data_IF_218999250200
#
_entry.id   IF_218999250200
#
_cell.length_a   1.000
_cell.length_b   1.000
_cell.length_c   1.000
_cell.angle_alpha   90.00
_cell.angle_beta   90.00
_cell.angle_gamma   90.00
#
_symmetry.space_group_name_H-M   'P 1'
#
loop_
_entity.id
_entity.type
_entity.pdbx_description
1 polymer ?
#
# COMPACT_ATOMS: atom_id res chain seq x y z
N UNK A 1 14.81 17.51 -61.71
CA UNK A 1 13.97 17.16 -60.31
C UNK A 1 13.38 18.19 -59.86
N UNK A 2 12.23 18.10 -61.24
CA UNK A 2 10.91 19.43 -60.76
C UNK A 2 10.85 19.73 -59.11
N UNK A 3 11.01 21.90 -58.86
CA UNK A 3 11.05 22.39 -57.68
C UNK A 3 9.04 21.58 -57.04
N UNK A 4 8.47 21.33 -57.68
CA UNK A 4 6.99 20.98 -57.45
C UNK A 4 7.16 19.35 -56.70
N UNK A 5 8.42 18.53 -56.98
CA UNK A 5 8.42 17.38 -56.06
C UNK A 5 8.88 17.59 -54.61
N UNK A 6 9.87 18.34 -54.93
CA UNK A 6 10.26 18.88 -53.47
C UNK A 6 9.50 19.52 -52.77
N UNK A 7 8.16 20.39 -53.10
CA UNK A 7 7.67 20.47 -52.17
C UNK A 7 6.60 19.59 -51.26
N UNK A 8 6.00 18.76 -52.16
CA UNK A 8 5.42 17.46 -51.55
C UNK A 8 5.97 16.64 -50.49
N UNK A 9 7.24 16.24 -50.82
CA UNK A 9 8.34 15.60 -50.34
C UNK A 9 8.43 15.62 -49.15
N UNK A 10 8.57 17.25 -48.41
CA UNK A 10 7.97 18.01 -47.16
C UNK A 10 7.10 17.94 -46.62
N UNK A 11 6.00 18.43 -47.25
CA UNK A 11 4.83 18.10 -46.30
C UNK A 11 4.04 16.66 -45.83
N UNK A 12 4.38 15.47 -46.74
CA UNK A 12 4.37 13.84 -45.91
C UNK A 12 5.23 13.98 -44.65
N UNK A 13 6.44 14.29 -44.93
CA UNK A 13 7.34 14.59 -43.07
C UNK A 13 6.77 15.20 -42.43
N UNK A 14 5.95 16.27 -42.52
CA UNK A 14 5.63 17.33 -41.65
C UNK A 14 3.90 16.55 -40.73
N UNK A 15 3.62 15.89 -41.66
CA UNK A 15 2.32 15.00 -41.11
C UNK A 15 2.92 13.95 -40.31
N UNK A 16 3.73 12.93 -40.98
CA UNK A 16 3.92 12.28 -39.56
C UNK A 16 4.72 12.53 -38.40
N UNK A 17 5.71 13.35 -38.22
CA UNK A 17 6.12 14.03 -36.55
C UNK A 17 5.08 14.65 -35.96
N UNK A 18 3.70 14.94 -36.53
CA UNK A 18 2.19 15.34 -35.53
C UNK A 18 1.58 14.26 -35.54
N UNK A 19 1.33 13.36 -35.87
CA UNK A 19 0.93 12.10 -35.35
C UNK A 19 1.24 11.21 -33.84
N UNK A 20 3.00 11.48 -33.80
CA UNK A 20 3.60 11.04 -32.73
C UNK A 20 2.81 11.31 -31.57
N UNK A 21 2.59 12.97 -31.54
CA UNK A 21 2.65 13.36 -30.23
C UNK A 21 1.08 13.19 -29.87
N UNK A 22 0.25 12.73 -30.47
CA UNK A 22 -1.38 12.71 -30.10
C UNK A 22 -1.05 11.42 -29.24
N UNK A 23 0.04 10.28 -29.91
CA UNK A 23 -0.31 9.00 -28.89
C UNK A 23 0.73 9.09 -27.17
N UNK A 24 1.22 10.30 -27.07
CA UNK A 24 2.07 10.47 -25.52
C UNK A 24 1.39 10.86 -24.74
N UNK A 25 -0.27 10.71 -24.63
CA UNK A 25 -1.20 10.94 -23.83
C UNK A 25 -1.16 9.90 -22.46
N UNK A 26 -0.19 9.07 -22.26
CA UNK A 26 -0.05 8.33 -21.13
C UNK A 26 -1.57 8.94 -20.42
N UNK A 27 -2.21 7.83 -20.50
CA UNK A 27 -3.37 8.04 -19.58
C UNK A 27 -2.95 7.30 -17.65
N UNK A 28 -3.09 8.80 -16.61
CA UNK A 28 -2.77 8.27 -15.69
C UNK A 28 -3.19 7.44 -15.31
N UNK A 29 -2.05 6.02 -14.77
CA UNK A 29 -1.96 5.00 -14.60
C UNK A 29 -2.91 4.65 -13.05
N UNK A 30 -3.93 4.19 -12.94
CA UNK A 30 -4.90 4.48 -12.19
C UNK A 30 -4.12 4.02 -11.16
N UNK A 31 -3.82 4.81 -10.23
CA UNK A 31 -3.21 4.57 -8.96
C UNK A 31 -3.54 3.21 -8.34
N UNK A 32 -2.94 2.16 -8.27
CA UNK A 32 -3.54 0.71 -8.03
C UNK A 32 -4.12 0.84 -6.35
N UNK A 33 -5.62 0.96 -6.10
CA UNK A 33 -6.41 0.82 -5.06
C UNK A 33 -5.84 -0.41 -4.34
N UNK A 34 -4.95 -0.32 -3.56
CA UNK A 34 -4.37 -1.34 -2.49
C UNK A 34 -5.48 -1.27 -1.75
N UNK A 35 -6.06 -2.67 -1.59
CA UNK A 35 -7.32 -3.01 -0.67
C UNK A 35 -6.42 -3.95 0.72
N UNK A 36 -6.18 -4.36 0.44
CA UNK A 36 -4.57 -5.03 1.43
C UNK A 36 -2.89 -5.31 1.70
N UNK A 37 -2.28 -5.23 2.41
CA UNK A 37 -1.01 -4.46 2.66
C UNK A 37 -0.85 -5.79 4.01
N UNK A 38 0.35 -6.87 3.49
CA UNK A 38 0.67 -7.54 4.97
C UNK A 38 2.33 -6.69 5.39
N UNK A 39 2.04 -6.77 6.61
CA UNK A 39 3.24 -6.55 7.41
C UNK A 39 4.65 -7.46 6.63
N UNK A 40 5.67 -6.79 6.65
CA UNK A 40 7.01 -7.63 5.89
C UNK A 40 7.62 -8.62 7.20
N UNK A 41 7.51 -9.71 6.92
CA UNK A 41 8.83 -10.77 7.84
C UNK A 41 9.66 -10.56 7.98
N UNK A 42 10.10 -9.24 8.54
CA UNK A 42 11.30 -9.10 9.19
C UNK A 42 11.89 -8.97 10.80
N UNK A 43 12.81 -9.15 11.24
CA UNK A 43 13.10 -9.51 12.26
C UNK A 43 13.80 -7.75 12.99
N UNK A 44 12.47 -7.04 13.58
CA UNK A 44 13.09 -5.86 13.83
C UNK A 44 12.39 -5.02 15.01
N UNK A 45 12.17 -4.16 15.89
CA UNK A 45 11.88 -3.77 16.54
C UNK A 45 10.32 -2.95 16.45
N UNK A 46 10.35 -2.52 14.77
CA UNK A 46 9.09 -2.17 14.51
C UNK A 46 9.12 -2.63 12.66
N UNK A 47 7.75 -2.99 12.55
CA UNK A 47 7.36 -3.00 10.69
C UNK A 47 6.20 -2.45 10.37
N UNK A 48 6.16 -2.38 9.78
CA UNK A 48 4.89 -1.11 9.04
C UNK A 48 4.40 -1.78 7.49
N UNK A 49 3.18 -1.91 7.10
CA UNK A 49 2.73 -2.43 6.00
C UNK A 49 3.13 -1.17 4.81
N UNK A 50 2.86 -1.58 3.67
CA UNK A 50 2.17 -0.05 2.60
C UNK A 50 1.22 0.51 2.87
N UNK A 51 0.76 1.61 2.43
CA UNK A 51 -0.63 2.40 2.58
C UNK A 51 -1.71 1.74 1.62
N UNK A 52 -3.22 1.26 2.81
CA UNK A 52 -4.22 0.35 1.95
C UNK A 52 -5.10 1.93 1.93
N UNK A 53 -5.87 2.20 0.72
CA UNK A 53 -7.16 3.02 0.75
C UNK A 53 -8.52 2.68 1.34
N UNK A 54 -9.37 3.27 1.92
CA UNK A 54 -10.38 3.37 2.55
C UNK A 54 -11.43 4.20 2.10
N UNK A 55 -12.37 3.77 1.04
CA UNK A 55 -13.63 4.40 0.76
C UNK A 55 -14.98 4.90 1.78
N UNK A 56 -15.43 5.36 1.62
CA UNK A 56 -16.83 5.48 2.48
C UNK A 56 -17.70 3.82 2.66
N UNK A 57 -18.29 4.01 3.66
CA UNK A 57 -18.82 2.87 4.39
C UNK A 57 -17.96 1.52 4.57
N UNK A 58 -16.67 1.50 4.25
CA UNK A 58 -15.50 0.41 4.93
C UNK A 58 -15.16 0.27 6.08
N UNK A 59 -14.62 -0.35 6.70
CA UNK A 59 -13.84 -0.94 7.72
C UNK A 59 -12.46 -1.26 7.30
N UNK A 60 -11.71 -0.47 8.50
CA UNK A 60 -10.41 -1.46 8.33
C UNK A 60 -9.91 -2.42 8.95
N UNK A 61 -9.49 -3.51 8.51
CA UNK A 61 -9.14 -4.54 9.15
C UNK A 61 -8.21 -4.87 9.41
N UNK A 62 -7.24 -5.09 10.26
CA UNK A 62 -6.07 -5.37 10.94
C UNK A 62 -5.94 -6.76 11.84
N UNK A 63 -4.85 -7.27 11.39
CA UNK A 63 -4.86 -8.85 11.75
C UNK A 63 -3.09 -8.59 12.17
N UNK A 64 -2.96 -9.06 12.94
CA UNK A 64 -1.29 -8.71 13.65
C UNK A 64 -0.97 -10.21 14.81
N UNK A 65 0.13 -11.11 13.90
CA UNK A 65 0.43 -12.09 14.87
C UNK A 65 2.09 -11.67 15.02
N UNK A 66 2.44 -11.59 16.13
CA UNK A 66 4.05 -11.43 16.82
C UNK A 66 4.18 -12.68 17.56
N UNK A 67 5.73 -12.95 16.80
CA UNK A 67 6.78 -14.18 17.07
C UNK A 67 7.24 -13.99 17.84
N UNK A 68 7.88 -14.84 18.66
CA UNK A 68 9.17 -14.75 19.35
C UNK A 68 10.72 -14.91 18.57
N UNK A 69 11.65 -14.79 19.06
CA UNK A 69 13.43 -15.34 18.65
C UNK A 69 13.11 -16.74 18.34
N UNK A 70 12.48 -17.64 18.83
CA UNK A 70 12.08 -19.34 18.05
C UNK A 70 10.99 -19.41 16.99
N UNK A 71 10.50 -18.19 16.65
CA UNK A 71 8.98 -18.09 15.75
C UNK A 71 8.35 -19.01 16.12
N UNK A 72 7.91 -18.76 17.56
CA UNK A 72 6.83 -18.99 17.90
C UNK A 72 5.87 -18.03 18.37
N UNK A 73 4.27 -18.43 18.27
CA UNK A 73 3.43 -17.39 19.03
C UNK A 73 3.75 -16.88 20.26
N UNK A 74 4.17 -15.54 20.23
CA UNK A 74 4.34 -14.32 21.46
C UNK A 74 3.28 -14.58 22.31
N UNK A 75 3.18 -14.64 23.73
CA UNK A 75 2.23 -14.13 24.80
C UNK A 75 2.60 -12.88 25.75
N UNK A 76 3.43 -12.09 25.05
CA UNK A 76 3.73 -10.73 25.44
C UNK A 76 2.68 -9.97 24.63
N UNK A 77 2.31 -8.53 25.44
CA UNK A 77 1.80 -7.61 25.26
C UNK A 77 2.66 -6.32 23.96
N UNK A 78 1.65 -6.14 23.03
CA UNK A 78 2.42 -5.54 22.24
C UNK A 78 1.84 -4.29 21.53
N UNK A 79 2.50 -3.11 20.97
CA UNK A 79 1.56 -1.64 20.39
C UNK A 79 1.70 -1.38 19.15
N UNK A 80 0.57 -1.36 18.45
CA UNK A 80 0.20 -1.35 17.14
C UNK A 80 -0.44 0.62 17.00
N UNK A 81 0.39 1.34 15.81
CA UNK A 81 -0.34 2.78 15.68
C UNK A 81 -0.61 2.13 14.42
N UNK A 82 -1.81 3.15 13.97
CA UNK A 82 -2.09 3.34 12.82
C UNK A 82 -2.18 4.89 12.46
N UNK A 83 -1.99 5.06 11.22
CA UNK A 83 -1.58 6.04 10.56
C UNK A 83 -2.49 6.61 9.54
N UNK A 84 -3.53 7.57 9.15
CA UNK A 84 -4.24 8.14 8.31
C UNK A 84 -3.42 9.17 7.70
N UNK A 85 -3.14 9.27 6.16
CA UNK A 85 -2.74 10.16 5.06
C UNK A 85 -1.05 10.02 5.62
N UNK A 86 -0.58 9.75 6.08
CA UNK A 86 0.91 9.56 6.86
C UNK A 86 1.01 10.55 8.17
N UNK A 87 -0.52 10.89 8.94
CA UNK A 87 -0.19 11.09 10.44
C UNK A 87 -0.84 10.18 11.27
N UNK A 88 -0.40 10.16 12.10
CA UNK A 88 -1.02 8.69 13.31
C UNK A 88 -2.18 9.43 13.71
N UNK A 89 -3.14 8.70 13.86
CA UNK A 89 -4.80 8.37 13.55
C UNK A 89 -5.16 7.80 15.03
N UNK A 90 -4.41 6.90 15.33
CA UNK A 90 -5.05 6.04 16.35
C UNK A 90 -3.49 4.98 16.94
N UNK A 91 -3.63 4.54 18.23
CA UNK A 91 -2.98 3.70 18.99
C UNK A 91 -3.38 2.86 19.68
N UNK A 92 -2.89 1.46 19.97
CA UNK A 92 -3.77 0.38 20.33
C UNK A 92 -3.22 -0.68 20.50
N UNK A 93 -3.06 -1.49 21.76
CA UNK A 93 -2.27 -2.41 22.95
C UNK A 93 -2.85 -3.54 22.39
N UNK A 94 -2.25 -4.64 22.66
CA UNK A 94 -2.70 -6.19 22.37
C UNK A 94 -1.77 -7.06 23.05
N UNK A 95 -2.39 -7.89 23.30
CA UNK A 95 -1.74 -9.31 24.62
C UNK A 95 -1.62 -10.57 23.45
N UNK A 96 -0.93 -11.48 24.33
CA UNK A 96 -0.97 -12.77 23.68
C UNK A 96 -0.08 -12.98 22.44
N UNK A 97 -0.03 -11.71 21.71
CA UNK A 97 0.69 -11.80 20.37
C UNK A 97 -0.39 -11.63 19.54
N UNK A 98 -2.05 -11.53 19.56
CA UNK A 98 -2.60 -12.14 18.38
C UNK A 98 -3.32 -10.85 18.81
N UNK A 99 -3.98 -10.16 17.53
CA UNK A 99 -5.30 -9.10 17.19
C UNK A 99 -5.41 -9.51 16.25
N UNK A 100 -7.07 -9.14 15.90
CA UNK A 100 -8.14 -9.08 15.01
C UNK A 100 -8.86 -7.54 15.13
N UNK A 101 -8.54 -7.06 14.57
CA UNK A 101 -10.04 -5.53 15.20
C UNK A 101 -10.74 -5.20 13.63
N UNK A 102 -11.26 -4.89 13.47
CA UNK A 102 -12.39 -4.61 12.36
C UNK A 102 -13.23 -2.77 12.91
N UNK A 103 -11.94 -1.69 12.90
CA UNK A 103 -12.47 -0.08 12.68
C UNK A 103 -12.76 0.17 11.81
N UNK A 104 -13.72 1.30 12.23
CA UNK A 104 -14.66 2.22 11.67
C UNK A 104 -14.06 3.27 11.38
N UNK A 105 -13.84 4.03 10.01
CA UNK A 105 -12.77 4.91 9.92
C UNK A 105 -13.01 5.92 8.90
N UNK A 106 -12.70 7.05 9.25
CA UNK A 106 -12.89 8.04 8.00
C UNK A 106 -12.51 7.50 6.74
N UNK A 107 -12.60 8.01 5.70
CA UNK A 107 -12.07 7.62 3.86
C UNK A 107 -9.92 8.21 4.21
N UNK A 108 -9.40 7.49 3.29
CA UNK A 108 -8.18 7.89 2.83
C UNK A 108 -7.27 6.70 3.25
N UNK A 109 -6.13 7.46 3.42
CA UNK A 109 -4.54 6.07 3.00
C UNK A 109 -3.99 5.78 4.39
N UNK A 110 -4.35 4.93 4.92
CA UNK A 110 -4.20 3.77 6.31
C UNK A 110 -2.86 3.29 5.94
N UNK A 111 -2.16 3.07 6.95
CA UNK A 111 -0.71 1.97 7.47
C UNK A 111 -0.90 1.86 8.84
N UNK A 112 -0.76 0.58 9.41
CA UNK A 112 -0.26 0.31 10.51
C UNK A 112 1.32 0.14 10.83
N UNK A 113 1.34 0.08 12.10
CA UNK A 113 2.88 0.10 12.19
C UNK A 113 3.22 -0.57 13.51
N UNK A 114 3.31 -1.75 13.67
CA UNK A 114 3.78 -2.49 14.82
C UNK A 114 4.81 -2.11 15.78
N UNK A 115 4.89 -2.22 17.13
CA UNK A 115 6.36 -2.25 17.67
C UNK A 115 6.34 -3.25 18.54
N UNK A 116 7.74 -4.14 18.40
CA UNK A 116 8.12 -5.12 19.10
C UNK A 116 9.26 -4.63 20.72
N UNK A 117 8.89 -5.24 21.86
CA UNK A 117 9.71 -5.29 23.03
C UNK A 117 11.17 -5.39 22.59
N UNK A 118 11.30 -6.24 21.62
CA UNK A 118 12.65 -6.67 21.41
C UNK A 118 13.02 -6.78 19.58
N UNK A 119 14.32 -6.76 19.59
CA UNK A 119 15.02 -6.82 18.12
C UNK A 119 14.75 -7.97 17.37
N UNK A 120 14.01 -9.21 18.20
CA UNK A 120 14.23 -10.46 17.69
C UNK A 120 12.89 -11.12 17.96
N UNK A 121 11.88 -10.07 17.35
CA UNK A 121 10.21 -10.34 16.99
C UNK A 121 9.90 -9.86 15.63
N UNK A 122 9.06 -11.20 15.61
CA UNK A 122 9.18 -10.74 14.04
C UNK A 122 7.13 -10.69 13.91
N UNK A 123 7.22 -10.13 12.63
CA UNK A 123 5.11 -9.96 12.85
C UNK A 123 4.90 -10.61 11.59
N UNK A 124 3.38 -11.21 11.28
CA UNK A 124 2.69 -11.63 10.48
C UNK A 124 1.25 -10.89 10.14
N UNK A 125 0.80 -10.69 9.31
CA UNK A 125 -0.74 -9.93 9.20
C UNK A 125 -0.59 -8.57 7.97
N UNK A 126 -1.12 -7.88 8.78
CA UNK A 126 -1.56 -6.42 7.69
C UNK A 126 -3.12 -5.71 8.35
N UNK A 127 -3.39 -5.06 7.45
CA UNK A 127 -4.09 -3.93 7.00
C UNK A 127 -4.97 -4.19 5.81
N UNK A 128 -6.28 -4.47 5.50
CA UNK A 128 -7.22 -4.31 4.46
C UNK A 128 -8.20 -3.14 4.72
N UNK A 129 -9.03 -2.87 3.33
CA UNK A 129 -10.38 -2.26 3.67
C UNK A 129 -11.36 -3.43 3.12
N UNK A 130 -11.01 -4.53 2.36
CA UNK A 130 -11.51 -5.54 1.72
C UNK A 130 -12.61 -6.18 2.97
N UNK A 131 -13.67 -6.81 3.07
CA UNK A 131 -14.33 -7.86 4.03
C UNK A 131 -13.93 -8.66 3.91
N UNK A 132 -13.11 -8.96 3.39
CA UNK A 132 -12.71 -10.42 2.97
C UNK A 132 -11.04 -10.42 2.66
N UNK A 133 -10.43 -10.26 3.74
CA UNK A 133 -8.94 -9.74 4.72
C UNK A 133 -8.30 -11.10 4.12
N UNK A 134 -7.25 -10.88 2.99
CA UNK A 134 -6.02 -11.74 2.38
C UNK A 134 -4.61 -11.12 2.60
N UNK A 135 -3.98 -11.65 3.36
CA UNK A 135 -2.23 -11.12 3.44
C UNK A 135 -1.69 -12.13 3.09
N UNK A 136 -1.02 -11.78 2.13
CA UNK A 136 -0.25 -12.50 1.55
C UNK A 136 1.42 -12.09 1.51
#
# INVERSE_FOLDING_TARGET
MDKRIKMSVIMLALGFLGLNWLNSQGFPAAAATRHTSALKQVTTRSVSTKRVTVTPTHRLHVVITAYNANQKESHRRYTFRLFRNGKRYKTLTFKNGHTTQAIKVKPGNYSVRVYGNSKNNSFSGGISSSNQPHFV
#
